data_IF_188147846135
#
_entry.id   IF_188147846135
#
_cell.length_a   1.000
_cell.length_b   1.000
_cell.length_c   1.000
_cell.angle_alpha   90.00
_cell.angle_beta   90.00
_cell.angle_gamma   90.00
#
_symmetry.space_group_name_H-M   'P 1'
#
loop_
_entity.id
_entity.type
_entity.pdbx_description
1 polymer ?
#
# COMPACT_ATOMS: atom_id res chain seq x y z
N UNK A 1 -4.54 -17.13 -8.09
CA UNK A 1 -4.69 -18.64 -8.88
C UNK A 1 -4.27 -19.59 -7.88
N UNK A 2 -2.85 -19.46 -7.52
CA UNK A 2 -1.83 -20.37 -6.58
C UNK A 2 -2.90 -20.24 -5.39
N UNK A 3 -3.03 -19.11 -4.61
CA UNK A 3 -3.75 -19.55 -2.99
C UNK A 3 -5.17 -20.15 -3.28
N UNK A 4 -5.50 -20.64 -4.46
CA UNK A 4 -7.00 -21.10 -4.08
C UNK A 4 -6.55 -22.69 -4.48
N UNK A 5 -5.69 -22.65 -5.33
CA UNK A 5 -4.95 -24.04 -5.47
C UNK A 5 -4.42 -25.18 -4.01
N UNK A 6 -3.78 -24.40 -3.57
CA UNK A 6 -2.96 -24.43 -1.98
C UNK A 6 -4.65 -25.00 -1.25
N UNK A 7 -5.54 -24.18 -1.19
CA UNK A 7 -6.37 -24.01 -0.18
C UNK A 7 -6.69 -25.50 -0.40
N UNK A 8 -6.86 -26.50 -1.44
CA UNK A 8 -8.15 -27.39 -2.26
C UNK A 8 -6.99 -28.47 -1.97
N UNK A 9 -5.47 -28.02 -1.56
CA UNK A 9 -4.91 -29.21 -1.23
C UNK A 9 -4.85 -29.19 0.28
N UNK A 10 -4.93 -28.56 1.46
CA UNK A 10 -4.90 -28.22 2.72
C UNK A 10 -6.20 -28.85 3.40
N UNK A 11 -7.32 -28.06 2.50
CA UNK A 11 -9.08 -28.36 3.03
C UNK A 11 -9.24 -29.92 3.11
N UNK A 12 -8.95 -30.75 2.23
CA UNK A 12 -8.92 -32.37 3.35
C UNK A 12 -8.35 -32.83 3.52
N UNK A 13 -7.32 -32.68 4.43
CA UNK A 13 -6.35 -33.07 5.28
C UNK A 13 -6.71 -32.16 6.88
N UNK A 14 -7.42 -31.32 6.89
CA UNK A 14 -8.04 -30.78 8.09
C UNK A 14 -9.11 -32.23 8.69
N UNK A 15 -9.65 -32.90 7.56
CA UNK A 15 -10.54 -33.67 7.69
C UNK A 15 -10.64 -35.29 8.58
N UNK A 16 -8.56 -35.34 8.04
CA UNK A 16 -8.92 -36.90 8.19
C UNK A 16 -8.58 -37.40 9.78
N UNK A 17 -8.36 -36.64 10.87
CA UNK A 17 -8.30 -36.66 11.82
C UNK A 17 -9.35 -36.09 12.73
N UNK A 18 -9.73 -37.27 13.87
CA UNK A 18 -10.63 -36.68 14.94
C UNK A 18 -9.65 -35.46 15.82
N UNK A 19 -10.46 -34.86 16.92
CA UNK A 19 -11.52 -34.25 16.72
C UNK A 19 -11.52 -33.13 15.37
N UNK A 20 -12.38 -33.28 14.52
CA UNK A 20 -12.04 -32.51 13.32
C UNK A 20 -12.49 -31.25 13.10
N UNK A 21 -13.22 -30.41 14.27
CA UNK A 21 -13.45 -29.05 14.29
C UNK A 21 -12.47 -27.98 14.56
N UNK A 22 -11.67 -28.56 15.32
CA UNK A 22 -10.26 -27.90 15.32
C UNK A 22 -9.65 -27.23 14.87
N UNK A 23 -8.66 -27.89 14.31
CA UNK A 23 -8.32 -27.40 12.73
C UNK A 23 -8.77 -27.02 12.09
N UNK A 24 -10.12 -26.82 11.41
CA UNK A 24 -11.04 -25.83 10.73
C UNK A 24 -11.10 -24.35 11.89
N UNK A 25 -11.04 -24.41 13.05
CA UNK A 25 -11.61 -22.80 13.38
C UNK A 25 -10.61 -22.57 13.98
N UNK A 26 -8.81 -23.69 14.42
CA UNK A 26 -7.83 -22.78 14.47
C UNK A 26 -7.36 -21.56 12.66
N UNK A 27 -7.46 -22.60 11.98
CA UNK A 27 -7.25 -22.15 10.84
C UNK A 27 -7.83 -20.72 10.85
N UNK A 28 -9.24 -20.82 10.64
CA UNK A 28 -10.22 -19.33 10.26
C UNK A 28 -9.61 -18.46 11.49
N UNK A 29 -9.50 -18.36 13.01
CA UNK A 29 -8.89 -17.67 13.68
C UNK A 29 -7.53 -17.15 13.50
N UNK A 30 -6.87 -17.88 13.21
CA UNK A 30 -5.46 -17.30 13.18
C UNK A 30 -5.12 -16.91 11.48
N UNK A 31 -5.51 -17.59 10.89
CA UNK A 31 -5.52 -17.68 9.64
C UNK A 31 -6.08 -16.08 9.01
N UNK A 32 -7.38 -16.62 8.89
CA UNK A 32 -8.59 -15.64 8.77
C UNK A 32 -8.66 -14.49 8.74
N UNK A 33 -8.69 -13.93 10.56
CA UNK A 33 -8.58 -13.23 11.11
C UNK A 33 -7.89 -12.58 11.49
N UNK A 34 -6.79 -13.59 12.53
CA UNK A 34 -5.41 -12.78 13.37
C UNK A 34 -4.85 -12.40 12.02
N UNK A 35 -4.03 -12.95 11.40
CA UNK A 35 -3.34 -12.82 9.93
C UNK A 35 -3.61 -11.27 9.09
N UNK A 36 -5.20 -11.34 8.75
CA UNK A 36 -5.93 -10.46 7.82
C UNK A 36 -5.60 -9.16 8.67
N UNK A 37 -6.13 -9.20 10.66
CA UNK A 37 -6.10 -8.25 11.18
C UNK A 37 -4.99 -7.62 11.12
N UNK A 38 -3.91 -8.31 11.50
CA UNK A 38 -2.44 -8.00 11.47
C UNK A 38 -1.86 -7.21 9.99
N UNK A 39 -2.26 -7.77 9.10
CA UNK A 39 -1.59 -7.07 7.62
C UNK A 39 -2.30 -6.28 7.39
N UNK A 40 -3.45 -5.85 8.07
CA UNK A 40 -4.21 -4.54 8.06
C UNK A 40 -3.33 -2.96 9.27
N UNK A 41 -3.00 -3.54 10.04
CA UNK A 41 -2.36 -2.78 10.66
C UNK A 41 -1.07 -2.47 10.09
N UNK A 42 -0.13 -3.28 9.87
CA UNK A 42 0.57 -3.54 9.17
C UNK A 42 0.93 -2.08 7.85
N UNK A 43 -0.07 -2.71 6.90
CA UNK A 43 -0.13 -1.89 5.36
C UNK A 43 -0.72 0.05 6.74
N UNK A 44 -1.33 -0.13 7.46
CA UNK A 44 -1.29 1.17 8.09
C UNK A 44 -0.59 2.01 8.15
N UNK A 45 0.58 1.72 9.64
CA UNK A 45 1.89 1.72 9.63
C UNK A 45 2.71 2.24 8.46
N UNK A 46 2.86 1.36 7.85
CA UNK A 46 3.95 1.16 6.77
C UNK A 46 3.40 3.11 6.06
N UNK A 47 2.03 3.04 5.52
CA UNK A 47 1.71 4.04 4.78
C UNK A 47 1.82 5.34 5.83
N UNK A 48 1.47 5.12 7.11
CA UNK A 48 1.63 6.36 7.68
C UNK A 48 2.81 6.85 8.41
N UNK A 49 3.82 5.89 8.08
CA UNK A 49 4.90 6.22 8.35
C UNK A 49 5.31 6.66 6.93
N UNK A 50 4.82 6.91 5.92
CA UNK A 50 5.21 7.11 4.75
C UNK A 50 4.65 9.17 4.83
N UNK A 51 3.82 9.04 5.02
CA UNK A 51 2.82 9.90 4.76
C UNK A 51 3.44 11.03 5.78
N UNK A 52 3.64 10.63 7.29
CA UNK A 52 4.74 11.30 7.88
C UNK A 52 5.70 12.01 7.54
N UNK A 53 6.76 11.29 6.45
CA UNK A 53 7.83 11.53 6.22
C UNK A 53 7.34 12.65 4.73
N UNK A 54 6.60 12.17 3.89
CA UNK A 54 6.13 13.17 3.23
C UNK A 54 5.59 14.60 3.56
N UNK A 55 4.54 14.45 4.85
CA UNK A 55 4.36 15.76 5.27
C UNK A 55 5.30 16.31 5.67
N UNK A 56 6.65 16.12 6.39
CA UNK A 56 7.33 16.61 6.71
C UNK A 56 8.77 17.81 5.55
N UNK A 57 8.21 16.84 4.36
CA UNK A 57 9.19 17.40 3.38
C UNK A 57 8.20 18.61 2.58
N UNK A 58 6.80 18.48 2.75
CA UNK A 58 5.87 19.28 2.04
C UNK A 58 5.96 20.76 2.70
N UNK A 59 5.52 21.75 1.98
CA UNK A 59 5.34 23.11 2.64
C UNK A 59 3.85 23.59 1.94
N UNK A 60 3.46 24.20 3.29
CA UNK A 60 1.94 24.34 2.90
C UNK A 60 1.87 25.93 3.08
N UNK A 61 0.95 26.63 1.92
CA UNK A 61 0.09 27.19 2.18
C UNK A 61 -0.49 28.33 4.02
N UNK A 62 -0.61 29.44 3.45
CA UNK A 62 -1.15 30.24 4.82
C UNK A 62 -2.60 29.59 5.00
N UNK A 63 -3.45 29.22 4.22
CA UNK A 63 -4.19 28.64 3.85
C UNK A 63 -4.33 26.50 4.46
N UNK A 64 -3.33 26.50 4.50
CA UNK A 64 -2.92 24.82 4.70
C UNK A 64 -3.10 23.64 3.98
N UNK A 65 -2.94 24.46 2.55
CA UNK A 65 -3.28 23.60 0.93
C UNK A 65 -1.67 23.37 0.87
N UNK A 66 -1.43 22.13 0.61
CA UNK A 66 0.36 21.74 0.07
C UNK A 66 0.37 22.41 -1.47
N UNK A 67 1.43 23.49 -0.96
CA UNK A 67 1.70 24.39 -2.09
C UNK A 67 2.78 22.97 -2.72
N UNK A 68 2.51 22.87 -4.17
CA UNK A 68 2.86 21.93 -5.11
C UNK A 68 3.93 22.94 -5.85
N UNK A 69 5.79 22.45 -5.13
CA UNK A 69 6.64 23.18 -5.97
C UNK A 69 7.18 22.05 -6.73
N UNK A 70 6.98 21.13 -6.76
CA UNK A 70 8.07 20.24 -7.40
C UNK A 70 7.23 20.56 -9.36
N UNK A 71 8.36 21.71 -9.61
CA UNK A 71 7.95 21.33 -11.25
C UNK A 71 8.79 20.03 -11.44
N UNK A 72 8.53 19.13 -12.52
CA UNK A 72 9.38 18.08 -13.14
C UNK A 72 10.02 18.62 -14.19
N UNK A 73 11.22 18.30 -14.51
CA UNK A 73 11.99 18.59 -15.15
C UNK A 73 12.16 17.65 -16.32
N UNK A 74 10.90 17.57 -17.63
CA UNK A 74 11.30 16.22 -18.75
C UNK A 74 12.46 16.81 -19.79
N UNK A 75 12.93 15.79 -19.99
CA UNK A 75 14.34 15.81 -20.67
C UNK A 75 13.56 15.53 -22.52
N UNK A 76 13.26 16.43 -23.24
CA UNK A 76 12.84 16.18 -24.23
C UNK A 76 13.59 16.01 -25.26
N UNK A 77 14.43 15.40 -25.78
CA UNK A 77 15.33 15.00 -26.97
C UNK A 77 16.45 15.58 -27.09
N UNK A 78 16.57 16.86 -26.41
CA UNK A 78 17.11 18.11 -26.60
C UNK A 78 17.57 19.05 -25.49
N UNK A 79 18.56 19.50 -25.42
CA UNK A 79 19.11 19.80 -24.37
C UNK A 79 18.59 21.22 -23.45
N UNK A 80 17.15 21.61 -23.53
CA UNK A 80 16.23 22.07 -23.21
C UNK A 80 15.16 21.48 -22.10
N UNK A 81 16.08 21.21 -20.71
CA UNK A 81 14.35 21.09 -19.57
C UNK A 81 13.57 21.69 -19.74
N UNK A 82 12.70 21.25 -19.74
CA UNK A 82 11.16 22.03 -19.81
C UNK A 82 10.55 21.69 -18.26
N UNK A 83 10.30 22.88 -17.69
CA UNK A 83 9.36 22.87 -16.51
C UNK A 83 7.97 22.15 -16.52
N UNK A 84 7.32 21.25 -16.12
CA UNK A 84 6.17 20.74 -16.28
C UNK A 84 6.06 20.60 -14.77
N UNK A 85 4.16 20.37 -14.97
CA UNK A 85 3.37 20.25 -13.54
C UNK A 85 3.33 18.73 -13.45
N UNK A 86 3.60 18.52 -12.31
CA UNK A 86 3.59 17.35 -11.68
C UNK A 86 2.28 16.42 -11.60
N UNK A 87 1.44 17.14 -11.85
CA UNK A 87 -0.18 17.09 -12.38
C UNK A 87 -0.13 16.42 -13.70
N UNK A 88 0.21 16.78 -14.65
CA UNK A 88 0.46 16.15 -15.88
C UNK A 88 1.50 15.08 -16.49
N UNK A 89 1.91 14.39 -15.31
CA UNK A 89 2.98 13.06 -15.23
C UNK A 89 1.89 12.01 -14.97
N UNK A 90 1.60 10.98 -15.46
CA UNK A 90 1.49 9.86 -15.37
C UNK A 90 2.50 8.97 -14.08
N UNK A 91 2.67 9.51 -13.09
CA UNK A 91 3.32 9.09 -11.71
C UNK A 91 2.88 7.92 -11.40
N UNK A 92 3.23 6.95 -10.61
CA UNK A 92 2.93 6.16 -9.65
C UNK A 92 2.65 6.99 -8.45
N UNK A 93 1.65 6.47 -7.07
CA UNK A 93 1.65 6.49 -6.00
C UNK A 93 3.13 6.76 -5.19
N UNK A 94 4.39 5.56 -6.04
CA UNK A 94 5.63 5.66 -5.36
C UNK A 94 6.86 7.02 -5.87
N UNK A 95 6.67 6.85 -7.10
CA UNK A 95 6.99 8.55 -7.72
C UNK A 95 6.42 9.52 -7.35
N UNK A 96 5.02 9.73 -6.94
CA UNK A 96 4.65 11.49 -6.64
C UNK A 96 4.70 10.96 -5.01
N UNK A 97 5.52 12.23 -4.74
CA UNK A 97 6.07 12.37 -3.36
C UNK A 97 5.38 13.39 -2.42
N UNK A 98 4.43 14.00 -3.76
CA UNK A 98 3.12 14.86 -3.28
C UNK A 98 2.11 14.05 -2.71
N UNK A 99 1.80 12.89 -3.02
CA UNK A 99 0.62 12.28 -3.06
C UNK A 99 0.75 11.39 -1.52
N UNK A 100 -0.62 12.56 -0.99
CA UNK A 100 -0.65 11.71 0.55
C UNK A 100 -1.56 10.54 0.64
N UNK A 101 -1.68 9.31 1.22
CA UNK A 101 -2.41 8.13 1.15
C UNK A 101 -3.65 8.29 2.35
N UNK A 102 -4.77 8.24 1.81
CA UNK A 102 -5.95 8.39 2.58
C UNK A 102 -5.86 7.24 3.80
N UNK A 103 -5.89 7.61 5.02
CA UNK A 103 -6.05 6.79 6.14
C UNK A 103 -6.65 6.28 7.67
#
# INVERSE_FOLDING_TARGET
MIGYGVANIVAPQMWTTGPRYYAAWIVQLVVAWFFSSVLLIWIRVILSRRNKKRLAKLEFDDDGNIISKKNAFVEDGGDDRRKVDVSMLDLTDLENEEFIYPL
#
